data_IF_360251079236
#
_entry.id   IF_360251079236
#
_cell.length_a   1.000
_cell.length_b   1.000
_cell.length_c   1.000
_cell.angle_alpha   90.00
_cell.angle_beta   90.00
_cell.angle_gamma   90.00
#
_symmetry.space_group_name_H-M   'P 1'
#
loop_
_entity.id
_entity.type
_entity.pdbx_description
1 polymer ?
#
# COMPACT_ATOMS: atom_id res chain seq x y z
N UNK A 1 29.43 -11.26 -18.39
CA UNK A 1 29.49 -11.25 -16.76
C UNK A 1 28.51 -10.16 -16.56
N UNK A 2 27.34 -10.50 -15.55
CA UNK A 2 26.30 -9.75 -15.74
C UNK A 2 26.55 -9.22 -13.65
N UNK A 3 26.22 -8.23 -13.51
CA UNK A 3 26.10 -7.67 -11.83
C UNK A 3 25.05 -8.06 -11.06
N UNK A 4 25.17 -8.29 -9.77
CA UNK A 4 24.31 -9.01 -9.04
C UNK A 4 23.37 -7.78 -8.31
N UNK A 5 24.02 -6.22 -7.94
CA UNK A 5 23.74 -5.12 -7.10
C UNK A 5 23.03 -4.13 -8.41
N UNK A 6 23.64 -2.78 -7.27
CA UNK A 6 22.83 -1.72 -7.95
C UNK A 6 24.18 -1.50 -9.27
N UNK A 7 25.62 -2.09 -9.11
CA UNK A 7 26.26 -1.93 -10.07
C UNK A 7 26.14 -2.47 -11.35
N UNK A 8 25.04 -2.92 -11.53
CA UNK A 8 24.42 -3.37 -12.96
C UNK A 8 23.24 -1.80 -13.69
N UNK A 9 23.64 -1.01 -12.84
CA UNK A 9 23.02 0.07 -13.40
C UNK A 9 24.34 1.32 -13.65
N UNK A 10 25.33 1.05 -13.27
CA UNK A 10 26.51 2.02 -13.83
C UNK A 10 26.93 1.37 -15.00
N UNK A 11 27.39 2.11 -15.80
CA UNK A 11 27.90 2.20 -17.10
C UNK A 11 29.56 2.18 -17.03
N UNK A 12 30.36 3.36 -16.38
CA UNK A 12 31.67 2.82 -16.11
C UNK A 12 32.08 1.44 -15.47
N UNK A 13 31.33 0.90 -13.88
CA UNK A 13 31.49 -0.47 -13.65
C UNK A 13 31.86 -1.49 -14.55
N UNK A 14 30.54 -1.76 -15.59
CA UNK A 14 30.28 -2.48 -16.53
C UNK A 14 31.26 -2.38 -17.62
N UNK A 15 31.55 -1.01 -17.54
CA UNK A 15 32.68 -0.68 -18.61
C UNK A 15 34.49 -1.39 -18.27
N UNK A 16 34.39 -1.52 -17.01
CA UNK A 16 35.80 -1.78 -16.16
C UNK A 16 35.82 -3.19 -16.29
N UNK A 17 34.35 -3.75 -15.98
CA UNK A 17 34.24 -5.40 -16.06
C UNK A 17 34.41 -5.97 -17.37
N UNK A 18 34.65 -5.28 -18.65
CA UNK A 18 34.83 -5.63 -19.76
C UNK A 18 36.34 -5.21 -20.52
N UNK A 19 36.60 -3.98 -20.12
CA UNK A 19 37.96 -3.53 -20.69
C UNK A 19 38.94 -3.13 -19.87
N UNK A 20 39.83 -3.45 -20.22
CA UNK A 20 41.23 -3.01 -19.35
C UNK A 20 41.74 -1.41 -19.26
N UNK A 21 41.21 -0.61 -20.18
CA UNK A 21 41.00 1.11 -19.73
C UNK A 21 40.19 1.60 -19.07
N UNK A 22 39.22 0.31 -18.60
CA UNK A 22 38.06 1.27 -17.83
C UNK A 22 38.48 1.48 -16.49
N UNK A 23 39.83 0.36 -15.69
CA UNK A 23 40.27 0.38 -14.88
C UNK A 23 40.09 1.38 -13.88
N UNK A 24 39.57 1.08 -12.65
CA UNK A 24 39.74 2.91 -11.69
C UNK A 24 40.53 2.56 -10.71
N UNK A 25 41.02 3.97 -10.57
CA UNK A 25 42.30 3.63 -9.50
C UNK A 25 42.89 5.26 -9.10
N UNK A 26 43.59 5.77 -8.28
CA UNK A 26 44.19 6.69 -8.16
C UNK A 26 44.59 7.42 -9.18
N UNK A 27 44.77 6.72 -10.08
CA UNK A 27 45.66 7.43 -11.47
C UNK A 27 44.27 7.32 -12.65
N UNK A 28 43.68 6.41 -12.25
CA UNK A 28 42.87 6.12 -13.59
C UNK A 28 41.74 6.39 -13.52
N UNK A 29 40.72 7.15 -14.05
CA UNK A 29 39.16 7.76 -14.13
C UNK A 29 38.87 7.92 -12.07
N UNK A 30 39.20 9.00 -11.34
CA UNK A 30 39.51 8.61 -10.00
C UNK A 30 38.78 9.38 -9.34
N UNK A 31 37.55 10.01 -10.40
CA UNK A 31 36.04 10.61 -9.78
C UNK A 31 34.99 10.09 -10.61
N UNK A 32 33.99 10.01 -9.12
CA UNK A 32 32.67 9.80 -10.10
C UNK A 32 31.75 8.77 -9.15
N UNK A 33 30.46 9.11 -9.77
CA UNK A 33 29.27 8.13 -8.93
C UNK A 33 29.61 6.28 -8.92
N UNK A 34 30.36 5.94 -9.70
CA UNK A 34 31.00 4.98 -9.70
C UNK A 34 32.01 4.73 -8.78
N UNK A 35 32.87 5.30 -7.83
CA UNK A 35 33.53 5.35 -6.81
C UNK A 35 32.84 5.10 -5.47
N UNK A 36 31.99 6.20 -5.72
CA UNK A 36 30.89 6.14 -4.14
C UNK A 36 30.47 4.79 -3.80
N UNK A 37 30.15 3.71 -5.00
CA UNK A 37 29.47 2.55 -5.49
C UNK A 37 30.40 1.25 -4.89
N UNK A 38 31.79 1.64 -5.27
CA UNK A 38 32.84 0.61 -5.43
C UNK A 38 33.45 1.09 -2.99
N UNK A 39 32.72 2.13 -2.82
CA UNK A 39 33.32 2.21 -1.37
C UNK A 39 32.47 1.45 -0.51
N UNK A 40 31.17 2.04 -0.77
CA UNK A 40 29.68 1.14 -0.22
C UNK A 40 30.57 -0.48 -0.56
N UNK A 41 30.86 -0.87 -1.73
CA UNK A 41 30.93 -2.16 -1.35
C UNK A 41 32.25 -3.11 -0.40
N UNK A 42 33.22 -1.85 -0.54
CA UNK A 42 34.69 -2.18 0.14
C UNK A 42 34.11 -1.76 2.06
N UNK A 43 33.50 -0.59 2.10
CA UNK A 43 32.40 -0.61 3.83
C UNK A 43 31.86 -2.09 4.07
N UNK A 44 30.78 -2.36 3.07
CA UNK A 44 30.09 -3.64 3.49
C UNK A 44 31.03 -4.76 3.73
N UNK A 45 32.22 -5.43 2.64
CA UNK A 45 32.86 -6.11 2.85
C UNK A 45 34.42 -5.54 4.58
N UNK A 46 34.18 -4.66 4.77
CA UNK A 46 35.19 -4.39 5.90
C UNK A 46 34.59 -4.64 6.90
N UNK A 47 32.97 -4.23 7.50
CA UNK A 47 32.51 -4.92 8.71
C UNK A 47 32.39 -6.16 8.18
N UNK A 48 32.46 -7.17 7.52
CA UNK A 48 32.49 -8.44 7.86
C UNK A 48 33.94 -9.04 7.70
N UNK A 49 34.79 -8.67 8.18
CA UNK A 49 36.14 -9.18 8.12
C UNK A 49 36.04 -8.79 9.99
N UNK A 50 37.08 -10.26 10.40
CA UNK A 50 37.46 -10.65 11.73
C UNK A 50 39.29 -10.74 12.10
N UNK A 51 39.46 -9.35 12.61
CA UNK A 51 39.14 -8.29 12.69
C UNK A 51 38.29 -7.45 12.11
N UNK A 52 37.57 -6.65 11.56
CA UNK A 52 36.70 -5.63 11.19
C UNK A 52 38.27 -4.75 10.49
N UNK A 53 37.93 -4.72 8.95
CA UNK A 53 38.94 -3.52 8.53
C UNK A 53 38.40 -2.08 9.04
N UNK A 54 39.21 -0.98 8.66
CA UNK A 54 39.38 0.19 8.41
C UNK A 54 37.43 0.74 7.10
N UNK A 55 36.86 1.11 7.81
CA UNK A 55 35.94 2.10 6.69
C UNK A 55 36.48 2.97 6.32
N UNK A 56 36.01 3.40 4.99
CA UNK A 56 36.49 4.83 4.54
C UNK A 56 34.91 5.67 4.07
N UNK A 57 35.61 6.99 4.02
CA UNK A 57 34.50 8.31 3.81
C UNK A 57 33.84 8.07 2.19
N UNK A 58 32.54 7.86 1.89
CA UNK A 58 32.17 7.44 1.35
C UNK A 58 31.84 8.82 -0.03
N UNK A 59 32.50 9.06 -0.82
CA UNK A 59 32.68 9.86 -1.90
C UNK A 59 32.91 10.07 -2.67
N UNK A 60 32.97 10.71 -4.09
CA UNK A 60 32.84 10.54 -5.49
C UNK A 60 34.61 10.49 -5.54
N UNK A 61 35.57 10.18 -5.19
CA UNK A 61 37.07 10.51 -4.89
C UNK A 61 37.88 9.26 -4.81
N UNK A 62 38.45 8.91 -5.54
CA UNK A 62 39.42 7.75 -5.70
C UNK A 62 40.62 7.96 -4.70
N UNK A 63 40.89 7.88 -3.68
CA UNK A 63 42.01 8.49 -3.16
C UNK A 63 42.73 7.28 -2.40
N UNK A 64 43.91 7.88 -1.75
CA UNK A 64 45.09 6.84 -1.24
C UNK A 64 44.28 5.62 -0.30
N UNK A 65 43.44 6.49 0.41
CA UNK A 65 43.05 5.37 1.55
C UNK A 65 42.05 4.26 1.10
N UNK A 66 41.15 4.81 -0.50
CA UNK A 66 40.02 3.97 -0.98
C UNK A 66 41.27 2.57 -1.22
N UNK A 67 42.24 3.29 -2.66
CA UNK A 67 43.50 2.09 -3.26
C UNK A 67 44.24 1.03 -1.77
N UNK A 68 43.87 1.87 -0.79
CA UNK A 68 45.07 0.71 0.46
C UNK A 68 43.82 -0.35 0.65
N UNK A 69 42.63 0.17 0.90
CA UNK A 69 41.32 -0.33 1.25
C UNK A 69 41.17 -1.45 0.45
N UNK A 70 41.30 -1.73 -1.48
CA UNK A 70 41.15 -2.13 -2.26
C UNK A 70 42.27 -2.89 -1.83
N UNK A 71 43.43 -2.68 -2.15
CA UNK A 71 44.80 -3.73 -1.72
C UNK A 71 44.62 -5.09 -1.10
N UNK A 72 44.00 -4.53 0.18
CA UNK A 72 43.72 -5.23 1.11
C UNK A 72 42.77 -6.35 0.69
N UNK A 73 41.53 -5.96 0.41
CA UNK A 73 39.89 -6.47 0.16
C UNK A 73 40.94 -7.64 -0.81
N UNK A 74 41.85 -7.35 -1.79
CA UNK A 74 42.38 -8.04 -3.07
C UNK A 74 42.84 -9.51 -2.39
N UNK A 75 44.10 -9.10 -1.13
CA UNK A 75 44.55 -9.79 -0.37
C UNK A 75 44.04 -10.73 0.24
N UNK A 76 42.82 -10.60 0.61
CA UNK A 76 42.38 -11.37 1.47
C UNK A 76 40.97 -12.13 1.31
N UNK A 77 40.98 -11.88 -0.01
CA UNK A 77 40.40 -13.16 -1.31
C UNK A 77 40.76 -14.42 -1.00
N UNK A 78 40.38 -15.78 -1.26
CA UNK A 78 41.05 -16.71 -1.12
C UNK A 78 40.44 -17.26 -2.87
N UNK A 79 41.31 -17.40 -3.68
CA UNK A 79 42.80 -17.40 -3.55
C UNK A 79 42.35 -15.70 -4.41
N UNK A 80 43.81 -14.92 -3.49
CA UNK A 80 44.07 -13.74 -3.73
C UNK A 80 43.76 -13.17 -5.02
N UNK A 81 42.99 -11.73 -5.27
CA UNK A 81 42.87 -11.36 -6.73
C UNK A 81 43.83 -10.19 -6.93
N UNK A 82 44.95 -11.12 -7.98
CA UNK A 82 46.04 -10.71 -8.29
C UNK A 82 45.74 -9.83 -9.92
N UNK A 83 46.73 -8.84 -10.39
CA UNK A 83 46.57 -8.26 -11.79
C UNK A 83 47.43 -9.24 -12.81
N UNK A 84 47.64 -8.66 -14.20
CA UNK A 84 47.85 -9.41 -14.85
C UNK A 84 49.93 -9.79 -14.71
N UNK A 85 50.77 -9.28 -13.96
CA UNK A 85 52.12 -9.68 -13.18
C UNK A 85 52.13 -10.12 -12.08
N UNK A 86 51.08 -10.75 -11.82
CA UNK A 86 50.94 -11.85 -10.56
C UNK A 86 51.10 -10.80 -9.26
N UNK A 87 50.60 -9.40 -9.54
CA UNK A 87 50.87 -8.70 -8.15
C UNK A 87 49.72 -8.06 -7.60
N UNK A 88 49.67 -7.41 -6.04
CA UNK A 88 48.46 -6.93 -5.41
C UNK A 88 48.31 -5.77 -6.11
N UNK A 89 47.90 -4.79 -6.59
CA UNK A 89 47.85 -3.40 -7.10
C UNK A 89 46.60 -2.85 -6.09
N UNK A 90 46.18 -1.45 -6.33
CA UNK A 90 45.67 -0.55 -5.73
C UNK A 90 44.27 -0.05 -6.50
N UNK A 91 44.42 -0.65 -7.48
CA UNK A 91 43.08 -0.53 -8.82
C UNK A 91 42.18 -1.57 -8.74
N UNK A 92 41.27 -0.88 -9.07
CA UNK A 92 39.69 -1.89 -9.42
C UNK A 92 39.66 -2.22 -10.85
N UNK A 93 40.38 -3.41 -11.34
CA UNK A 93 39.91 -3.89 -12.41
C UNK A 93 38.76 -4.95 -12.47
N UNK A 94 38.95 -5.68 -13.88
CA UNK A 94 37.88 -6.68 -14.04
C UNK A 94 37.50 -7.52 -12.99
N UNK A 95 38.52 -8.26 -12.42
CA UNK A 95 38.00 -9.41 -11.25
C UNK A 95 37.81 -8.73 -9.95
N UNK A 96 38.43 -7.65 -9.50
CA UNK A 96 37.96 -6.44 -8.75
C UNK A 96 36.53 -6.27 -8.10
N UNK A 97 35.99 -5.16 -9.60
CA UNK A 97 34.83 -4.75 -9.82
C UNK A 97 33.78 -5.54 -9.30
N UNK A 98 33.81 -6.91 -9.88
CA UNK A 98 32.89 -8.06 -10.49
C UNK A 98 33.14 -9.04 -8.58
N UNK A 99 34.36 -9.46 -7.99
CA UNK A 99 33.99 -9.56 -6.95
C UNK A 99 33.44 -8.26 -5.33
N UNK A 100 33.45 -7.03 -6.05
CA UNK A 100 33.42 -6.43 -4.93
C UNK A 100 31.43 -5.95 -5.27
N UNK A 101 31.00 -6.31 -7.00
CA UNK A 101 29.64 -6.60 -6.69
C UNK A 101 28.73 -7.67 -5.55
N UNK A 102 29.35 -8.46 -5.54
CA UNK A 102 29.35 -9.59 -4.28
C UNK A 102 29.25 -8.95 -3.24
N UNK A 103 29.73 -8.39 -2.44
CA UNK A 103 29.40 -7.66 -1.51
C UNK A 103 28.64 -6.72 -0.53
N UNK A 104 27.76 -6.27 -2.35
CA UNK A 104 26.36 -5.34 -2.17
C UNK A 104 25.21 -6.59 -2.14
N UNK A 105 24.18 -6.24 -1.39
CA UNK A 105 22.93 -6.92 -1.56
C UNK A 105 22.49 -7.14 -3.06
N UNK A 106 22.05 -8.20 -3.39
CA UNK A 106 21.31 -8.44 -4.64
C UNK A 106 20.51 -7.92 -4.75
N UNK A 107 20.04 -7.44 -6.07
CA UNK A 107 18.68 -6.86 -6.23
C UNK A 107 17.91 -7.99 -6.48
N UNK A 108 17.24 -8.35 -5.89
CA UNK A 108 16.12 -9.15 -5.59
C UNK A 108 15.09 -8.21 -6.83
N UNK A 109 14.88 -9.23 -8.22
CA UNK A 109 14.16 -8.89 -9.16
C UNK A 109 13.06 -8.59 -7.99
N UNK A 110 13.02 -6.97 -8.39
CA UNK A 110 11.46 -6.61 -7.97
C UNK A 110 10.18 -7.64 -8.04
N UNK A 111 9.67 -7.96 -7.02
CA UNK A 111 8.63 -9.24 -7.58
C UNK A 111 7.65 -8.36 -8.22
N UNK A 112 7.18 -9.43 -8.87
CA UNK A 112 6.36 -8.89 -10.20
C UNK A 112 5.51 -8.36 -9.54
N UNK A 113 4.46 -6.76 -10.56
CA UNK A 113 3.67 -6.38 -9.74
C UNK A 113 2.61 -7.44 -9.13
N UNK A 114 2.14 -7.07 -8.67
CA UNK A 114 0.87 -8.02 -8.04
C UNK A 114 -0.01 -7.63 -9.10
N UNK A 115 -0.92 -8.45 -9.26
CA UNK A 115 -2.54 -8.20 -10.12
C UNK A 115 -3.47 -7.76 -9.06
N UNK A 116 -4.37 -7.07 -10.17
CA UNK A 116 -5.09 -6.38 -9.07
C UNK A 116 -5.84 -6.40 -8.65
N UNK A 117 -6.46 -7.88 -8.64
CA UNK A 117 -7.33 -9.00 -7.64
C UNK A 117 -6.23 -9.68 -6.24
N UNK A 118 -4.83 -9.95 -6.49
CA UNK A 118 -4.20 -9.89 -5.57
C UNK A 118 -3.89 -8.62 -4.95
N UNK A 119 -3.64 -7.28 -5.29
CA UNK A 119 -3.49 -6.20 -4.36
C UNK A 119 -4.69 -5.64 -3.69
N UNK A 120 -5.89 -5.98 -4.31
CA UNK A 120 -7.23 -6.11 -3.69
C UNK A 120 -7.11 -7.27 -2.12
N UNK A 121 -6.80 -8.62 -2.52
CA UNK A 121 -6.64 -9.19 -1.61
C UNK A 121 -5.44 -8.42 -0.13
N UNK A 122 -4.53 -7.83 -0.57
CA UNK A 122 -3.55 -7.87 -0.21
C UNK A 122 -4.60 -6.28 0.80
N UNK A 123 -5.09 -5.91 0.27
CA UNK A 123 -5.79 -4.72 1.13
C UNK A 123 -6.86 -5.16 2.03
N UNK A 124 -7.10 -6.20 1.44
CA UNK A 124 -8.78 -6.88 2.27
C UNK A 124 -8.59 -6.73 3.39
N UNK A 125 -7.63 -7.15 4.46
CA UNK A 125 -7.55 -7.35 5.81
C UNK A 125 -8.06 -5.79 6.60
N UNK A 126 -7.86 -5.07 5.75
CA UNK A 126 -7.97 -3.61 6.32
C UNK A 126 -9.57 -3.16 5.87
N UNK A 127 -9.91 -3.85 5.16
CA UNK A 127 -11.39 -3.67 4.92
C UNK A 127 -12.14 -4.55 5.45
N UNK A 128 -11.82 -5.63 6.14
CA UNK A 128 -12.74 -6.15 7.32
C UNK A 128 -12.66 -5.76 8.15
N UNK A 129 -11.78 -4.73 8.54
CA UNK A 129 -11.22 -4.56 10.01
C UNK A 129 -12.24 -3.25 10.12
N UNK A 130 -12.70 -1.91 9.72
CA UNK A 130 -13.63 -1.42 9.84
C UNK A 130 -14.84 -2.12 9.17
N UNK A 131 -15.50 -2.92 8.76
CA UNK A 131 -16.46 -3.52 8.39
C UNK A 131 -16.99 -4.31 10.17
N UNK A 132 -16.02 -4.89 10.50
CA UNK A 132 -16.31 -5.47 11.91
C UNK A 132 -15.92 -4.78 12.73
N UNK A 133 -15.61 -3.03 12.68
CA UNK A 133 -15.57 -2.37 13.93
C UNK A 133 -17.48 -1.12 13.58
N UNK A 134 -17.79 -1.37 12.25
CA UNK A 134 -18.72 -0.92 11.80
C UNK A 134 -20.15 -1.76 12.52
N UNK A 135 -19.91 -2.99 12.07
CA UNK A 135 -21.03 -4.20 13.09
C UNK A 135 -21.14 -4.44 14.29
N UNK A 136 -20.21 -4.10 15.01
CA UNK A 136 -19.89 -3.78 16.17
C UNK A 136 -20.46 -2.65 16.86
N UNK A 137 -20.11 -1.21 16.48
CA UNK A 137 -20.42 0.04 16.48
C UNK A 137 -22.15 -0.34 16.34
N UNK A 138 -22.61 -0.48 15.13
CA UNK A 138 -23.87 -0.63 14.95
C UNK A 138 -24.81 -1.68 15.75
N UNK A 139 -24.00 -2.41 16.33
CA UNK A 139 -25.17 -3.30 17.31
C UNK A 139 -25.02 -2.73 18.65
N UNK A 140 -24.06 -1.83 19.47
CA UNK A 140 -24.04 -1.45 20.31
C UNK A 140 -25.06 -0.27 20.47
N UNK A 141 -24.73 0.39 19.56
CA UNK A 141 -26.32 1.42 18.91
C UNK A 141 -27.60 1.09 18.97
N UNK A 142 -27.75 0.04 18.44
CA UNK A 142 -29.21 -1.13 18.43
C UNK A 142 -29.17 -0.97 19.47
N UNK A 143 -28.90 -2.09 20.64
CA UNK A 143 -29.12 -2.37 21.91
C UNK A 143 -29.71 -1.31 22.65
N UNK A 144 -28.75 -0.57 22.37
CA UNK A 144 -28.98 1.38 23.45
C UNK A 144 -30.12 1.79 23.04
N UNK A 145 -30.52 1.79 21.71
CA UNK A 145 -32.15 2.57 21.17
C UNK A 145 -33.25 1.32 21.75
N UNK A 146 -32.65 0.03 21.39
CA UNK A 146 -34.19 -0.94 21.60
C UNK A 146 -33.98 -0.99 23.36
N UNK A 147 -33.05 -0.71 24.36
CA UNK A 147 -33.45 -0.95 25.78
C UNK A 147 -32.54 0.38 26.33
N UNK A 148 -32.68 1.73 26.39
CA UNK A 148 -31.93 2.63 26.60
C UNK A 148 -32.07 2.45 28.13
N UNK A 149 -30.62 2.31 29.33
CA UNK A 149 -30.29 2.80 30.47
C UNK A 149 -31.93 4.11 31.25
N UNK A 150 -32.37 3.54 32.57
CA UNK A 150 -32.55 4.67 33.10
C UNK A 150 -31.87 5.49 33.06
N UNK A 151 -32.75 7.21 32.60
CA UNK A 151 -31.96 8.43 32.87
C UNK A 151 -31.58 8.44 34.52
N UNK A 152 -30.02 9.22 34.15
CA UNK A 152 -29.50 9.53 35.69
C UNK A 152 -30.71 9.97 36.78
N UNK A 153 -31.22 11.35 36.46
CA UNK A 153 -32.54 11.76 37.03
C UNK A 153 -33.71 12.05 36.65
N UNK A 154 -34.96 11.41 37.41
CA UNK A 154 -36.28 11.00 36.78
C UNK A 154 -36.94 12.10 36.04
N UNK A 155 -37.16 11.93 34.71
CA UNK A 155 -37.72 12.84 33.51
C UNK A 155 -36.39 13.38 32.83
N UNK A 156 -35.14 13.12 32.79
CA UNK A 156 -34.24 13.37 31.80
C UNK A 156 -33.66 11.74 31.04
N UNK A 157 -33.11 12.11 29.75
CA UNK A 157 -33.02 11.13 29.03
C UNK A 157 -31.91 10.61 29.33
N UNK A 158 -31.25 9.10 29.06
CA UNK A 158 -30.59 8.18 29.54
C UNK A 158 -29.03 9.07 28.78
N UNK A 159 -27.86 9.34 29.54
CA UNK A 159 -26.54 9.85 29.05
C UNK A 159 -26.01 8.63 27.64
N UNK A 160 -25.99 9.45 26.83
CA UNK A 160 -25.30 8.66 25.61
C UNK A 160 -24.33 8.28 25.55
N UNK A 161 -23.55 6.82 25.66
CA UNK A 161 -22.49 6.54 25.90
C UNK A 161 -21.56 7.02 24.57
N UNK A 162 -20.28 7.50 24.81
CA UNK A 162 -19.13 8.38 23.70
C UNK A 162 -19.37 7.40 22.74
N UNK A 163 -19.07 6.28 22.24
CA UNK A 163 -19.15 4.97 21.19
C UNK A 163 -20.99 5.11 20.64
N UNK A 164 -21.50 5.59 21.29
CA UNK A 164 -22.95 5.54 20.50
C UNK A 164 -22.93 6.85 19.93
N UNK A 165 -22.69 7.41 20.63
CA UNK A 165 -22.78 9.31 20.07
C UNK A 165 -22.00 9.01 19.21
N UNK A 166 -20.48 8.40 18.70
CA UNK A 166 -19.81 8.33 17.53
C UNK A 166 -20.89 8.13 16.38
N UNK A 167 -21.22 6.69 16.65
CA UNK A 167 -21.76 5.83 15.71
C UNK A 167 -23.17 6.57 15.24
N UNK A 168 -24.52 7.05 15.77
CA UNK A 168 -25.05 8.19 15.64
C UNK A 168 -24.71 9.11 14.65
N UNK A 169 -23.51 10.16 14.95
CA UNK A 169 -22.76 11.36 14.05
C UNK A 169 -22.51 10.69 12.63
N UNK A 170 -21.90 9.24 12.75
CA UNK A 170 -21.84 8.94 11.29
C UNK A 170 -22.51 8.38 10.60
N UNK A 171 -24.12 7.91 11.24
CA UNK A 171 -25.36 7.09 10.56
C UNK A 171 -25.95 8.65 10.03
N UNK A 172 -25.97 9.73 10.98
CA UNK A 172 -26.44 11.07 10.54
C UNK A 172 -25.29 11.77 9.22
N UNK A 173 -24.29 11.56 9.37
CA UNK A 173 -23.12 12.03 8.46
C UNK A 173 -23.19 11.31 7.32
N UNK A 174 -22.97 9.86 7.07
CA UNK A 174 -23.21 9.18 5.90
C UNK A 174 -24.13 8.66 5.10
N UNK A 175 -25.45 8.50 6.16
CA UNK A 175 -26.57 7.75 5.84
C UNK A 175 -27.59 8.78 5.96
N UNK A 176 -27.80 9.42 6.22
CA UNK A 176 -28.70 11.26 6.10
C UNK A 176 -29.88 10.96 7.20
N UNK A 177 -29.35 9.63 8.19
CA UNK A 177 -30.56 9.30 9.52
C UNK A 177 -31.04 10.56 10.07
N UNK A 178 -31.70 11.12 9.92
CA UNK A 178 -31.93 12.13 10.70
C UNK A 178 -32.59 11.90 11.91
N UNK A 179 -32.20 11.42 13.51
CA UNK A 179 -32.03 10.60 14.81
C UNK A 179 -33.73 11.37 15.05
N UNK A 180 -34.41 12.24 14.26
CA UNK A 180 -35.64 12.63 15.33
C UNK A 180 -36.72 12.35 14.58
N UNK A 181 -36.46 11.47 13.12
CA UNK A 181 -37.67 10.99 12.62
C UNK A 181 -38.02 9.37 11.38
N UNK A 182 -37.15 8.72 12.27
CA UNK A 182 -37.33 7.51 11.73
C UNK A 182 -37.07 6.48 12.99
N UNK A 183 -37.76 5.60 12.73
CA UNK A 183 -37.39 4.04 13.79
C UNK A 183 -36.49 3.77 13.16
N UNK A 184 -35.05 4.13 13.99
CA UNK A 184 -33.81 3.95 13.43
C UNK A 184 -33.31 2.62 13.61
N UNK A 185 -33.71 1.70 14.80
CA UNK A 185 -33.94 0.42 14.89
C UNK A 185 -33.60 -0.48 13.69
N UNK A 186 -34.93 -0.16 12.93
CA UNK A 186 -34.60 -0.89 11.17
C UNK A 186 -33.90 -0.26 10.35
N UNK A 187 -33.58 0.96 10.39
CA UNK A 187 -32.70 1.46 9.88
C UNK A 187 -31.38 0.74 10.24
N UNK A 188 -31.06 0.53 10.97
CA UNK A 188 -29.68 0.09 11.70
C UNK A 188 -29.30 -1.25 11.08
N UNK A 189 -30.57 -2.09 11.37
CA UNK A 189 -30.80 -3.69 11.36
C UNK A 189 -30.48 -3.70 9.39
N UNK A 190 -31.14 -2.69 8.69
CA UNK A 190 -30.61 -2.86 7.38
C UNK A 190 -29.34 -2.62 6.76
N UNK A 191 -28.42 -1.37 8.09
CA UNK A 191 -26.79 -1.68 7.86
C UNK A 191 -26.46 -2.35 7.72
N UNK A 192 -26.80 -2.95 9.04
CA UNK A 192 -26.00 -4.29 9.87
C UNK A 192 -26.12 -5.22 8.94
N UNK A 193 -27.45 -5.93 8.09
CA UNK A 193 -27.76 -6.91 7.39
C UNK A 193 -26.68 -6.64 6.24
N UNK A 194 -26.55 -5.34 5.09
CA UNK A 194 -25.65 -5.12 3.94
C UNK A 194 -23.94 -5.33 4.35
N UNK A 195 -23.69 -4.72 5.96
CA UNK A 195 -22.16 -5.00 6.15
C UNK A 195 -21.92 -6.73 6.58
N UNK A 196 -23.05 -7.38 7.26
CA UNK A 196 -22.81 -8.82 7.27
C UNK A 196 -22.18 -9.70 5.58
N UNK A 197 -23.01 -9.17 5.03
CA UNK A 197 -23.13 -9.52 3.83
C UNK A 197 -21.88 -9.33 2.91
N UNK A 198 -21.29 -7.96 3.19
CA UNK A 198 -20.13 -7.53 2.52
C UNK A 198 -19.16 -8.37 3.01
N UNK A 199 -19.05 -8.32 4.25
CA UNK A 199 -18.10 -9.74 5.31
C UNK A 199 -18.25 -11.07 4.78
N UNK A 200 -19.32 -11.29 4.49
CA UNK A 200 -19.03 -12.47 3.87
C UNK A 200 -18.53 -13.02 2.36
N UNK A 201 -18.76 -11.59 1.62
CA UNK A 201 -17.88 -11.62 0.31
C UNK A 201 -16.28 -10.98 0.20
N UNK A 202 -16.13 -10.76 1.06
CA UNK A 202 -15.00 -10.62 1.61
C UNK A 202 -14.15 -11.31 2.42
N UNK A 203 -14.65 -11.94 3.54
CA UNK A 203 -14.30 -13.03 3.55
C UNK A 203 -13.65 -14.44 2.47
N UNK A 204 -14.46 -14.52 1.85
CA UNK A 204 -14.57 -15.27 0.53
C UNK A 204 -13.81 -14.94 -0.46
N UNK A 205 -13.10 -13.79 -0.31
CA UNK A 205 -12.47 -12.88 -1.50
C UNK A 205 -11.92 -13.56 -2.77
N UNK A 206 -11.60 -15.03 -2.72
CA UNK A 206 -11.07 -15.51 -3.54
C UNK A 206 -11.73 -15.96 -4.69
N UNK A 207 -13.39 -16.20 -4.40
CA UNK A 207 -14.15 -16.74 -5.34
C UNK A 207 -14.27 -15.13 -5.72
N UNK A 208 -14.77 -14.03 -5.40
CA UNK A 208 -15.09 -13.14 -6.15
C UNK A 208 -14.47 -11.85 -6.66
N UNK A 209 -13.14 -12.07 -6.41
CA UNK A 209 -11.84 -10.65 -6.76
C UNK A 209 -11.29 -11.27 -7.92
N UNK A 210 -11.52 -10.80 -9.48
CA UNK A 210 -11.13 -11.26 -10.35
C UNK A 210 -10.40 -10.22 -11.12
N UNK A 211 -9.60 -10.05 -11.52
CA UNK A 211 -8.53 -9.16 -12.67
C UNK A 211 -9.00 -9.28 -14.05
N UNK A 212 -10.08 -7.85 -14.64
CA UNK A 212 -10.43 -7.40 -15.32
C UNK A 212 -9.51 -6.54 -16.56
N UNK A 213 -9.44 -7.20 -17.37
CA UNK A 213 -8.43 -6.09 -18.61
C UNK A 213 -8.96 -6.02 -19.66
N UNK A 214 -10.28 -6.53 -19.93
CA UNK A 214 -10.85 -6.26 -21.15
C UNK A 214 -12.65 -5.55 -20.80
N UNK A 215 -12.43 -5.23 -20.08
CA UNK A 215 -14.04 -4.60 -20.43
C UNK A 215 -14.16 -3.08 -20.36
N UNK A 216 -15.20 -2.94 -20.76
CA UNK A 216 -15.52 -1.45 -21.53
C UNK A 216 -14.79 -0.26 -20.39
N UNK A 217 -15.26 -0.91 -19.03
CA UNK A 217 -15.19 -0.09 -17.30
C UNK A 217 -13.17 -0.47 -17.28
N UNK A 218 -12.71 -1.24 -17.82
CA UNK A 218 -11.23 -0.92 -17.83
C UNK A 218 -10.91 -0.18 -18.38
N UNK A 219 -11.42 -0.12 -19.78
CA UNK A 219 -10.88 0.74 -21.40
C UNK A 219 -11.29 2.44 -20.74
N UNK A 220 -12.43 2.61 -19.49
CA UNK A 220 -12.65 3.85 -19.00
C UNK A 220 -11.49 4.21 -17.80
N UNK A 221 -10.44 3.27 -17.52
CA UNK A 221 -9.67 3.83 -16.09
C UNK A 221 -9.96 3.51 -14.91
N UNK A 222 -12.00 2.70 -14.90
CA UNK A 222 -12.52 2.84 -13.56
C UNK A 222 -12.19 1.89 -12.93
N UNK A 223 -11.32 2.01 -11.65
CA UNK A 223 -10.47 0.94 -10.84
C UNK A 223 -11.18 -0.51 -10.51
N UNK A 224 -12.07 -0.24 -10.19
CA UNK A 224 -12.84 -1.06 -9.96
C UNK A 224 -14.34 -1.10 -10.21
N UNK A 225 -15.39 -2.62 -10.85
CA UNK A 225 -16.77 -2.12 -10.82
C UNK A 225 -17.20 -3.99 -10.47
N UNK A 226 -18.67 -3.58 -10.06
CA UNK A 226 -19.18 -5.08 -10.34
C UNK A 226 -20.43 -5.29 -11.21
N UNK A 227 -20.18 -6.39 -12.36
CA UNK A 227 -21.03 -6.77 -13.76
C UNK A 227 -22.22 -6.66 -12.82
N UNK A 228 -23.21 -6.88 -13.03
CA UNK A 228 -24.70 -6.71 -12.29
C UNK A 228 -24.91 -8.01 -12.80
N UNK A 229 -25.18 -9.21 -11.85
CA UNK A 229 -25.77 -10.64 -11.95
C UNK A 229 -24.67 -11.50 -12.15
N UNK A 230 -23.49 -10.91 -12.09
CA UNK A 230 -21.98 -12.07 -12.09
C UNK A 230 -21.66 -12.73 -10.77
N UNK A 231 -22.19 -11.57 -9.84
CA UNK A 231 -21.81 -11.58 -8.06
C UNK A 231 -20.09 -11.49 -7.49
N UNK A 232 -19.34 -10.56 -9.34
CA UNK A 232 -17.97 -10.73 -8.72
C UNK A 232 -17.96 -8.92 -8.87
N UNK A 233 -16.74 -9.19 -8.26
CA UNK A 233 -16.13 -7.60 -8.16
C UNK A 233 -14.82 -7.46 -9.17
N UNK A 234 -14.68 -7.06 -10.26
CA UNK A 234 -13.51 -6.37 -10.79
C UNK A 234 -12.92 -5.60 -10.73
N UNK A 235 -11.23 -5.82 -10.69
CA UNK A 235 -10.33 -4.77 -10.62
C UNK A 235 -9.72 -5.14 -11.91
N UNK A 236 -9.96 -3.51 -12.39
CA UNK A 236 -8.73 -3.07 -13.67
C UNK A 236 -7.42 -2.37 -13.55
N UNK A 237 -6.59 -2.35 -14.49
CA UNK A 237 -5.69 -2.38 -14.78
C UNK A 237 -5.54 -1.04 -13.61
N UNK A 238 -6.46 0.27 -13.35
CA UNK A 238 -6.21 1.68 -12.75
C UNK A 238 -5.84 1.02 -11.28
N UNK A 239 -6.63 0.59 -10.94
CA UNK A 239 -6.35 0.24 -9.22
C UNK A 239 -5.00 -1.18 -8.92
N UNK A 240 -4.14 0.41 -8.74
CA UNK A 240 -2.89 -0.04 -9.35
C UNK A 240 -1.91 0.94 -7.43
N UNK A 241 -0.97 0.42 -7.44
CA UNK A 241 -0.13 0.94 -6.17
C UNK A 241 -0.03 2.23 -6.90
N UNK A 242 0.36 2.93 -5.63
CA UNK A 242 0.59 4.41 -5.92
C UNK A 242 2.04 4.36 -6.34
N UNK A 243 2.50 5.42 -7.62
CA UNK A 243 3.69 5.81 -7.68
C UNK A 243 3.54 7.09 -8.18
N UNK A 244 4.26 7.92 -7.46
CA UNK A 244 4.47 9.42 -7.94
C UNK A 244 3.10 9.74 -7.64
N UNK A 245 2.28 10.39 -8.55
CA UNK A 245 0.61 11.34 -8.87
C UNK A 245 -0.15 9.95 -9.05
N UNK A 246 -0.09 8.42 -9.93
CA UNK A 246 -0.36 7.28 -10.08
C UNK A 246 -1.21 6.41 -8.87
N UNK A 247 -1.95 5.68 -9.44
CA UNK A 247 -2.21 4.50 -8.29
C UNK A 247 -3.38 5.00 -7.11
N UNK A 248 -3.32 4.79 -6.43
CA UNK A 248 -3.89 4.82 -4.99
C UNK A 248 -3.32 4.27 -3.66
N UNK A 249 -3.30 4.67 -2.70
CA UNK A 249 -2.25 4.70 -1.34
C UNK A 249 -3.45 3.73 -1.11
N UNK A 250 -2.15 2.64 0.08
CA UNK A 250 -3.55 1.63 1.09
C UNK A 250 -4.72 2.19 1.52
N UNK A 251 -5.02 2.78 2.01
CA UNK A 251 -6.08 3.53 2.64
C UNK A 251 -7.60 3.35 1.46
N UNK A 252 -7.01 4.29 0.54
CA UNK A 252 -7.87 4.74 -0.52
C UNK A 252 -8.35 3.37 -1.29
N UNK A 253 -7.32 2.23 -1.43
CA UNK A 253 -7.20 0.85 -1.86
C UNK A 253 -8.39 -0.07 -0.97
N UNK A 254 -8.20 -0.12 0.61
CA UNK A 254 -8.90 -0.38 1.18
C UNK A 254 -10.73 -0.05 1.26
N UNK A 255 -10.39 1.54 1.30
CA UNK A 255 -11.95 1.96 1.10
C UNK A 255 -12.48 1.05 0.02
N UNK A 256 -12.36 0.98 -1.59
CA UNK A 256 -12.74 0.60 -2.66
C UNK A 256 -13.20 -0.97 -2.30
N UNK A 257 -11.81 -2.00 -1.99
CA UNK A 257 -12.21 -3.35 -1.69
C UNK A 257 -13.57 -3.21 -0.68
N UNK A 258 -13.81 -2.28 0.27
CA UNK A 258 -14.99 -2.33 1.00
C UNK A 258 -16.31 -1.81 0.34
N UNK A 259 -16.39 -1.01 -0.46
CA UNK A 259 -17.05 -0.40 -1.26
C UNK A 259 -17.89 -1.21 -2.30
N UNK A 260 -16.99 -1.68 -3.10
CA UNK A 260 -17.42 -2.81 -4.18
C UNK A 260 -18.51 -3.97 -3.77
N UNK A 261 -18.01 -4.50 -2.26
CA UNK A 261 -19.05 -5.75 -2.41
C UNK A 261 -20.45 -5.74 -2.07
N UNK A 262 -20.85 -3.63 -1.59
CA UNK A 262 -21.65 -3.17 -1.35
C UNK A 262 -22.78 -3.64 -3.05
N UNK A 263 -22.29 -3.44 -3.62
CA UNK A 263 -22.91 -3.62 -5.22
C UNK A 263 -23.57 -5.00 -5.22
N UNK A 264 -23.18 -6.07 -4.70
CA UNK A 264 -23.67 -7.60 -4.53
C UNK A 264 -24.20 -7.65 -3.63
N UNK A 265 -24.07 -6.85 -2.50
CA UNK A 265 -24.51 -7.65 -1.21
C UNK A 265 -25.77 -6.85 -1.01
N UNK A 266 -26.26 -5.46 -2.04
CA UNK A 266 -27.32 -4.94 -1.63
C UNK A 266 -28.32 -4.18 -3.26
N UNK A 267 -27.99 -5.79 -4.27
CA UNK A 267 -28.50 -5.86 -5.63
C UNK A 267 -30.15 -5.69 -5.89
N UNK A 268 -30.32 -5.25 -6.00
CA UNK A 268 -30.30 -3.88 -7.47
C UNK A 268 -30.11 -2.61 -6.84
N UNK A 269 -30.27 -1.71 -5.55
CA UNK A 269 -30.52 -1.03 -5.20
C UNK A 269 -29.34 -0.04 -5.34
N UNK A 270 -28.08 -0.65 -4.80
CA UNK A 270 -26.48 0.13 -5.18
C UNK A 270 -26.09 -0.21 -6.33
N UNK A 271 -27.04 -0.87 -7.39
CA UNK A 271 -26.72 -0.72 -8.52
C UNK A 271 -27.27 0.84 -9.29
N UNK A 272 -28.01 1.24 -9.02
CA UNK A 272 -29.09 2.45 -9.81
C UNK A 272 -28.02 3.96 -9.10
N UNK A 273 -27.55 3.83 -10.58
CA UNK A 273 -26.71 5.78 -10.36
C UNK A 273 -27.40 6.90 -9.85
N UNK A 274 -28.78 6.87 -9.20
CA UNK A 274 -29.49 7.82 -8.27
C UNK A 274 -28.47 7.47 -6.75
N UNK A 275 -28.35 6.75 -6.67
CA UNK A 275 -27.67 5.81 -5.73
C UNK A 275 -25.87 5.80 -5.41
N UNK A 276 -25.39 6.49 -6.23
CA UNK A 276 -23.91 5.87 -6.57
C UNK A 276 -23.42 7.33 -6.51
N UNK A 277 -23.73 8.02 -5.63
CA UNK A 277 -22.82 9.64 -5.10
C UNK A 277 -21.53 9.43 -4.61
N UNK A 278 -20.18 10.17 -5.47
CA UNK A 278 -19.22 10.04 -4.76
C UNK A 278 -19.47 10.43 -3.16
N UNK A 279 -18.79 10.12 -2.36
CA UNK A 279 -18.38 10.68 -0.94
C UNK A 279 -17.96 12.13 -0.74
N UNK A 280 -17.19 12.47 -1.74
CA UNK A 280 -16.91 13.61 -1.96
C UNK A 280 -17.51 14.73 -2.97
N UNK A 281 -18.42 14.68 -3.67
CA UNK A 281 -19.22 15.18 -4.07
C UNK A 281 -19.95 16.29 -3.29
N UNK A 282 -20.51 17.35 -3.43
CA UNK A 282 -21.36 18.13 -2.94
C UNK A 282 -22.48 17.82 -3.03
N UNK A 283 -23.03 17.01 -3.89
CA UNK A 283 -24.60 16.30 -3.66
C UNK A 283 -25.03 15.17 -2.36
N UNK A 284 -23.41 14.68 -2.20
CA UNK A 284 -23.40 13.67 -1.56
C UNK A 284 -24.10 13.84 -0.24
N UNK A 285 -23.42 15.17 0.73
CA UNK A 285 -24.07 15.95 1.87
C UNK A 285 -25.76 15.99 1.50
N UNK A 286 -26.52 16.31 0.26
CA UNK A 286 -27.96 16.39 -0.05
C UNK A 286 -28.65 15.55 -0.88
N UNK A 287 -28.20 14.09 -0.72
CA UNK A 287 -28.59 13.07 -1.13
C UNK A 287 -29.57 12.53 0.27
N UNK A 288 -31.23 12.44 -0.23
CA UNK A 288 -32.30 11.84 0.74
C UNK A 288 -31.57 10.37 1.31
N UNK A 289 -32.11 10.29 2.95
CA UNK A 289 -31.32 8.85 3.34
C UNK A 289 -31.88 7.61 3.03
N UNK A 290 -32.91 7.62 2.04
CA UNK A 290 -33.50 6.29 1.41
C UNK A 290 -32.49 6.48 0.08
N UNK A 291 -31.68 6.85 -0.38
CA UNK A 291 -30.82 6.97 -1.80
C UNK A 291 -29.18 6.78 -0.95
N UNK A 292 -28.97 7.49 0.22
CA UNK A 292 -27.63 6.96 0.94
C UNK A 292 -27.86 5.32 1.34
N UNK A 293 -28.63 4.97 1.94
CA UNK A 293 -28.72 3.57 2.64
C UNK A 293 -28.59 2.18 1.45
N UNK A 294 -28.61 2.96 0.09
CA UNK A 294 -28.29 2.32 -1.03
C UNK A 294 -26.81 2.85 -1.86
N UNK A 295 -26.08 3.77 -1.49
CA UNK A 295 -25.22 4.35 -1.52
C UNK A 295 -24.11 3.21 -0.78
N UNK A 296 -22.94 2.84 -1.77
CA UNK A 296 -21.85 1.95 -1.74
C UNK A 296 -20.75 3.32 -1.27
N UNK A 297 -20.57 4.46 -1.10
CA UNK A 297 -19.22 5.30 -0.65
C UNK A 297 -20.04 5.17 1.20
N UNK A 298 -21.10 5.42 0.86
CA UNK A 298 -21.93 6.38 2.72
C UNK A 298 -21.15 4.32 3.53
N UNK A 299 -21.28 3.20 2.95
CA UNK A 299 -20.71 2.28 3.76
C UNK A 299 -19.01 2.12 3.89
N UNK A 300 -18.07 2.42 3.16
CA UNK A 300 -16.56 3.02 3.03
C UNK A 300 -16.46 4.21 4.05
N UNK A 301 -17.35 5.03 4.05
CA UNK A 301 -16.90 6.35 4.92
C UNK A 301 -17.66 6.52 6.16
N UNK A 302 -18.93 5.57 6.68
CA UNK A 302 -19.32 5.38 8.01
C UNK A 302 -18.26 4.25 8.42
N UNK A 303 -17.49 3.41 8.21
CA UNK A 303 -16.68 2.09 8.53
C UNK A 303 -15.58 2.81 9.05
N UNK A 304 -15.18 3.91 8.10
CA UNK A 304 -13.98 4.53 8.21
C UNK A 304 -13.99 5.16 9.32
N UNK A 305 -15.36 6.13 9.42
CA UNK A 305 -15.26 7.35 10.30
C UNK A 305 -15.29 6.71 12.33
N UNK A 306 -15.89 5.26 11.97
CA UNK A 306 -16.39 4.43 13.53
C UNK A 306 -14.70 3.96 13.88
N UNK A 307 -13.99 3.55 12.75
CA UNK A 307 -13.06 2.59 13.34
C UNK A 307 -11.93 4.27 13.40
N UNK A 308 -11.85 4.77 12.80
CA UNK A 308 -10.85 5.90 13.18
C UNK A 308 -11.94 7.13 14.43
N UNK A 309 -12.49 6.63 15.36
CA UNK A 309 -13.26 7.32 16.27
C UNK A 309 -13.79 8.43 16.38
N UNK A 310 -14.57 8.57 14.99
CA UNK A 310 -15.50 9.50 15.07
C UNK A 310 -14.79 10.43 14.36
N UNK A 311 -13.77 10.30 13.16
CA UNK A 311 -12.73 11.14 12.31
C UNK A 311 -13.17 10.30 10.68
N UNK A 312 -13.97 11.72 10.26
CA UNK A 312 -14.54 11.83 9.17
C UNK A 312 -13.10 11.70 8.18
N UNK A 313 -12.76 10.48 7.61
CA UNK A 313 -11.69 10.63 6.85
C UNK A 313 -11.84 10.40 5.28
N UNK A 314 -13.29 9.55 4.95
CA UNK A 314 -13.23 9.52 3.71
C UNK A 314 -12.24 9.06 2.40
N UNK A 315 -11.82 7.90 2.72
CA UNK A 315 -10.47 7.35 2.01
C UNK A 315 -10.50 6.97 0.68
N UNK A 316 -11.88 7.42 -0.09
CA UNK A 316 -12.32 6.62 -1.08
C UNK A 316 -11.48 7.15 -2.48
N UNK A 317 -11.83 7.60 -3.77
CA UNK A 317 -11.07 7.66 -4.78
C UNK A 317 -10.55 9.58 -4.98
N UNK A 318 -11.13 9.70 -4.30
CA UNK A 318 -10.65 11.56 -4.22
C UNK A 318 -9.86 11.70 -2.97
N UNK A 319 -9.59 10.59 -2.74
CA UNK A 319 -8.31 10.95 -1.75
C UNK A 319 -7.17 9.64 -2.11
N UNK A 320 -6.67 9.73 -2.93
CA UNK A 320 -5.64 8.41 -3.78
C UNK A 320 -4.20 8.29 -3.21
N UNK A 321 -4.03 9.71 -2.58
CA UNK A 321 -2.55 9.32 -1.50
C UNK A 321 -2.39 9.09 -0.20
N UNK A 322 -3.88 8.46 0.67
CA UNK A 322 -3.84 7.79 1.43
C UNK A 322 -4.27 6.27 1.45
#
# INVERSE_FOLDING_TARGET
>A
MEFQSEFENDAKLKACALNDNDHIGEQFASKGPWVELIKKALNAWAVKQNPPAGQILINDQFGKETGDLVALYKTRQVPPILNYAGKIDRIVGKKTVVALDKELPSRKVAPAPLSMSALAQRDRLTSIQWALAAINRLTETRMFLATPPPGQLQGFPPLVPPNVGITLVALETHFHISTATITQIAFIDQVLDIYRKNLAILNNSNAFFIDDTTSAEAAKGTPAHVPFGLGRVNFTPAFTERSGTAGFGPNCRAAMVLHEPVHIADHPAASFVVNHVNENDQNYARQPAMKQLHNPHSYASFAQQVFFNGNDTRFGIGKPEL
#
